data_IF_810328359736
#
_entry.id   IF_810328359736
#
_cell.length_a   1.000
_cell.length_b   1.000
_cell.length_c   1.000
_cell.angle_alpha   90.00
_cell.angle_beta   90.00
_cell.angle_gamma   90.00
#
_symmetry.space_group_name_H-M   'P 1'
#
loop_
_entity.id
_entity.type
_entity.pdbx_description
1 polymer ?
#
# COMPACT_ATOMS: atom_id res chain seq x y z
N UNK A 1 40.58 -28.55 16.43
CA UNK A 1 39.83 -27.71 16.18
C UNK A 1 38.30 -27.72 15.42
N UNK A 2 37.42 -27.71 15.88
CA UNK A 2 36.43 -27.42 14.68
C UNK A 2 36.66 -26.25 13.49
N UNK A 3 36.15 -26.25 12.43
CA UNK A 3 35.70 -26.03 11.50
C UNK A 3 35.06 -25.07 11.48
N UNK A 4 34.19 -23.30 11.80
CA UNK A 4 32.85 -23.47 12.58
C UNK A 4 32.07 -22.97 11.43
N UNK A 5 31.98 -23.89 10.67
CA UNK A 5 30.70 -24.20 9.74
C UNK A 5 29.34 -24.34 10.09
N UNK A 6 28.29 -23.23 9.91
CA UNK A 6 26.94 -23.65 10.18
C UNK A 6 26.19 -24.29 9.52
N UNK A 7 26.20 -25.67 9.76
CA UNK A 7 24.86 -25.92 9.18
C UNK A 7 23.44 -25.41 9.45
N UNK A 8 22.60 -24.29 8.29
CA UNK A 8 21.53 -23.99 8.40
C UNK A 8 20.54 -24.95 8.05
N UNK A 9 19.55 -26.11 9.05
CA UNK A 9 18.65 -26.93 8.77
C UNK A 9 17.47 -26.21 7.06
N UNK A 10 17.32 -27.05 6.39
CA UNK A 10 16.51 -26.42 5.35
C UNK A 10 15.17 -26.25 5.77
N UNK A 11 14.65 -26.45 6.75
CA UNK A 11 13.28 -26.01 7.51
C UNK A 11 13.43 -25.23 8.02
N UNK A 12 15.04 -24.46 8.52
CA UNK A 12 15.09 -22.80 9.44
C UNK A 12 14.22 -21.82 9.13
N UNK A 13 13.86 -21.49 7.98
CA UNK A 13 13.32 -20.24 7.31
C UNK A 13 11.77 -20.67 7.61
N UNK A 14 11.45 -22.16 7.65
CA UNK A 14 9.97 -22.13 7.78
C UNK A 14 9.98 -22.62 9.51
N UNK A 15 10.84 -22.75 10.32
CA UNK A 15 10.42 -22.83 11.62
C UNK A 15 10.89 -21.26 12.67
N UNK A 16 11.85 -20.33 11.53
CA UNK A 16 11.93 -18.75 12.11
C UNK A 16 11.05 -18.18 11.65
N UNK A 17 10.25 -18.94 10.64
CA UNK A 17 8.55 -17.79 10.27
C UNK A 17 7.78 -18.46 11.27
N UNK A 18 7.75 -19.75 11.54
CA UNK A 18 6.50 -20.19 12.85
C UNK A 18 6.33 -19.46 14.11
N UNK A 19 8.00 -19.26 14.71
CA UNK A 19 8.61 -18.89 15.87
C UNK A 19 8.03 -17.22 16.04
N UNK A 20 8.69 -16.64 14.88
CA UNK A 20 8.09 -14.97 14.86
C UNK A 20 6.93 -15.04 14.72
N UNK A 21 6.08 -15.63 14.19
CA UNK A 21 4.31 -15.98 14.12
C UNK A 21 3.99 -15.49 15.35
N UNK A 22 4.23 -16.90 16.18
CA UNK A 22 4.30 -17.22 17.50
C UNK A 22 4.25 -16.07 18.55
N UNK A 23 5.32 -15.11 18.35
CA UNK A 23 5.96 -14.30 19.42
C UNK A 23 5.53 -12.82 19.25
N UNK A 24 5.10 -12.19 18.24
CA UNK A 24 4.49 -10.84 17.42
C UNK A 24 3.43 -10.58 17.90
N UNK A 25 2.68 -11.69 17.45
CA UNK A 25 1.32 -11.06 17.67
C UNK A 25 1.39 -9.67 16.32
N UNK A 26 1.98 -9.49 16.17
CA UNK A 26 2.05 -8.09 15.12
C UNK A 26 2.08 -9.43 13.77
N UNK A 27 1.32 -8.85 12.60
CA UNK A 27 1.62 -9.77 11.33
C UNK A 27 2.33 -8.83 10.59
N UNK A 28 3.63 -9.62 10.76
CA UNK A 28 4.42 -9.44 9.52
C UNK A 28 4.09 -10.03 8.16
N UNK A 29 3.39 -9.18 7.45
CA UNK A 29 3.16 -9.58 5.93
C UNK A 29 4.26 -9.26 5.20
N UNK A 30 5.05 -10.93 5.96
CA UNK A 30 5.98 -10.64 4.52
C UNK A 30 5.44 -10.54 3.18
N UNK A 31 5.82 -9.82 2.35
CA UNK A 31 5.15 -8.85 1.02
C UNK A 31 5.56 -10.44 -0.45
N UNK A 32 6.32 -11.43 0.93
CA UNK A 32 6.27 -12.76 -0.81
C UNK A 32 5.12 -13.27 -0.71
N UNK A 33 3.48 -13.08 -0.40
CA UNK A 33 2.93 -14.25 0.07
C UNK A 33 1.96 -13.46 -0.83
N UNK A 34 2.43 -12.72 -1.44
CA UNK A 34 1.38 -12.70 -2.96
C UNK A 34 1.95 -13.76 -3.96
N UNK A 35 0.83 -14.46 -4.49
CA UNK A 35 1.61 -15.49 -5.74
C UNK A 35 1.82 -14.61 -6.63
N UNK A 36 2.93 -15.37 -7.37
CA UNK A 36 4.01 -14.78 -8.99
C UNK A 36 2.83 -14.19 -9.57
N UNK A 37 1.69 -15.27 -9.71
CA UNK A 37 0.71 -14.75 -11.10
C UNK A 37 0.01 -13.45 -10.61
N UNK A 38 -0.32 -13.30 -9.22
CA UNK A 38 -1.11 -12.31 -9.59
C UNK A 38 -0.12 -10.48 -8.87
N UNK A 39 1.08 -10.88 -8.90
CA UNK A 39 2.17 -9.94 -8.92
C UNK A 39 2.25 -8.86 -10.62
N UNK A 40 1.85 -10.12 -11.90
CA UNK A 40 2.11 -10.17 -13.08
C UNK A 40 0.75 -8.94 -13.52
N UNK A 41 0.01 -9.21 -13.54
CA UNK A 41 -0.91 -8.00 -13.13
C UNK A 41 -1.69 -6.48 -12.44
N UNK A 42 -0.68 -6.67 -11.60
CA UNK A 42 -1.09 -5.86 -10.31
C UNK A 42 -0.89 -4.46 -10.92
N UNK A 43 -1.85 -3.58 -10.55
CA UNK A 43 -1.53 -2.42 -10.52
C UNK A 43 -0.75 -1.14 -9.51
N UNK A 44 0.00 -2.03 -8.77
CA UNK A 44 0.85 -1.13 -8.07
C UNK A 44 2.31 -1.93 -7.91
N UNK A 45 2.81 -1.44 -7.52
CA UNK A 45 4.51 -1.39 -7.24
C UNK A 45 4.69 -3.14 -6.97
N UNK A 46 5.53 -4.05 -7.37
CA UNK A 46 5.27 -5.53 -6.58
C UNK A 46 7.19 -5.98 -6.64
N UNK A 47 7.45 -6.93 -6.21
CA UNK A 47 8.46 -7.32 -6.22
C UNK A 47 8.99 -7.78 -7.37
N UNK A 48 8.88 -8.40 -7.93
CA UNK A 48 9.13 -8.36 -9.59
C UNK A 48 9.82 -7.14 -9.99
N UNK A 49 8.89 -5.87 -9.66
CA UNK A 49 9.50 -4.47 -10.05
C UNK A 49 10.88 -3.91 -9.47
N UNK A 50 11.10 -4.55 -8.27
CA UNK A 50 12.19 -3.97 -7.18
C UNK A 50 13.66 -4.92 -7.47
N UNK A 51 13.26 -6.06 -7.99
CA UNK A 51 14.67 -6.78 -8.03
C UNK A 51 15.02 -6.87 -9.66
N UNK A 52 15.88 -6.10 -9.58
CA UNK A 52 16.70 -6.15 -10.92
C UNK A 52 18.08 -7.20 -11.26
N UNK A 53 18.43 -7.69 -10.12
CA UNK A 53 19.55 -8.47 -9.86
C UNK A 53 18.85 -9.65 -10.39
N UNK A 54 20.10 -11.34 -10.29
CA UNK A 54 19.55 -12.42 -10.41
C UNK A 54 18.98 -12.97 -9.68
N UNK A 55 18.16 -13.59 -10.85
CA UNK A 55 16.73 -14.51 -10.48
C UNK A 55 17.21 -15.60 -10.34
N UNK A 56 17.34 -16.36 -9.36
CA UNK A 56 17.48 -17.78 -9.25
C UNK A 56 15.84 -18.55 -9.49
N UNK A 57 15.76 -19.32 -10.50
CA UNK A 57 14.76 -20.27 -11.14
C UNK A 57 13.56 -19.82 -12.29
N UNK A 58 13.86 -20.30 -12.99
CA UNK A 58 13.21 -20.21 -14.18
C UNK A 58 11.32 -19.79 -14.28
N UNK A 59 11.02 -19.81 -12.81
CA UNK A 59 9.10 -19.53 -12.89
C UNK A 59 9.45 -17.62 -12.32
N UNK A 60 9.99 -17.73 -12.00
CA UNK A 60 10.26 -15.73 -11.28
C UNK A 60 10.41 -15.79 -12.36
N UNK A 61 11.91 -16.45 -13.28
CA UNK A 61 12.22 -15.57 -14.67
C UNK A 61 10.69 -15.07 -15.63
N UNK A 62 10.06 -16.51 -16.05
CA UNK A 62 8.86 -16.20 -16.43
C UNK A 62 7.76 -15.22 -16.43
N UNK A 63 7.78 -15.47 -14.89
CA UNK A 63 6.90 -14.11 -13.39
C UNK A 63 7.26 -12.53 -14.35
N UNK A 64 8.57 -12.60 -14.06
CA UNK A 64 9.27 -11.26 -14.32
C UNK A 64 9.15 -10.52 -15.70
N UNK A 65 9.25 -11.17 -17.19
CA UNK A 65 9.09 -11.57 -18.16
C UNK A 65 7.69 -11.06 -18.85
N UNK A 66 6.44 -11.79 -18.02
CA UNK A 66 5.28 -11.43 -18.05
C UNK A 66 4.67 -10.06 -17.08
N UNK A 67 5.51 -9.67 -16.41
CA UNK A 67 5.42 -8.47 -15.68
C UNK A 67 5.74 -6.92 -16.93
N UNK A 68 7.23 -7.35 -17.02
CA UNK A 68 7.54 -6.44 -18.23
C UNK A 68 6.65 -6.20 -19.34
N UNK A 69 6.21 -7.49 -19.91
CA UNK A 69 5.34 -7.09 -21.14
C UNK A 69 4.20 -6.75 -20.14
N UNK A 70 2.77 -7.14 -19.19
CA UNK A 70 2.08 -6.27 -18.78
C UNK A 70 2.54 -4.61 -18.69
N UNK A 71 3.74 -4.35 -17.84
CA UNK A 71 4.02 -2.83 -18.41
C UNK A 71 4.39 -2.28 -19.81
N UNK A 72 4.44 -2.56 -20.19
CA UNK A 72 4.83 -2.02 -21.77
C UNK A 72 3.62 -2.20 -22.51
N UNK A 73 2.30 -2.83 -22.10
CA UNK A 73 0.88 -2.85 -22.85
C UNK A 73 0.41 -1.51 -21.74
N UNK A 74 0.58 -1.53 -20.78
CA UNK A 74 0.32 -0.22 -19.88
C UNK A 74 1.05 0.96 -20.16
N UNK A 75 1.42 0.92 -21.19
CA UNK A 75 2.60 2.64 -21.62
C UNK A 75 3.55 2.71 -20.63
N UNK A 76 3.98 2.13 -19.92
CA UNK A 76 4.83 2.27 -18.40
C UNK A 76 5.97 1.51 -18.72
N UNK A 77 6.45 1.33 -19.52
CA UNK A 77 7.87 0.48 -19.91
C UNK A 77 7.68 1.00 -21.44
N UNK A 78 8.93 1.38 -21.77
CA UNK A 78 8.99 1.62 -23.67
C UNK A 78 10.25 1.01 -23.82
N UNK A 79 10.34 0.27 -25.00
CA UNK A 79 11.08 -0.71 -25.81
C UNK A 79 11.34 -1.69 -25.11
N UNK A 80 13.10 -1.77 -24.87
CA UNK A 80 13.98 -2.95 -23.95
C UNK A 80 13.87 -2.37 -22.46
N UNK A 81 13.29 -1.29 -22.08
CA UNK A 81 13.72 -0.95 -21.04
C UNK A 81 13.02 -2.29 -19.80
N UNK A 82 13.88 -2.10 -18.87
CA UNK A 82 13.58 -3.14 -17.85
C UNK A 82 13.12 -2.50 -16.85
N UNK A 83 13.54 -1.33 -16.08
CA UNK A 83 13.50 -0.80 -15.03
C UNK A 83 12.77 0.56 -14.97
N UNK A 84 11.45 0.93 -14.25
CA UNK A 84 10.49 1.49 -14.08
C UNK A 84 10.95 3.00 -13.76
N UNK A 85 10.72 4.17 -14.42
CA UNK A 85 11.33 5.40 -13.74
C UNK A 85 10.47 6.21 -12.75
N UNK A 86 11.07 7.05 -12.21
CA UNK A 86 9.97 7.66 -11.19
C UNK A 86 8.62 8.06 -11.81
N UNK A 87 8.44 8.22 -12.67
CA UNK A 87 7.15 8.91 -13.35
C UNK A 87 6.10 7.59 -13.36
N UNK A 88 6.75 6.54 -13.71
CA UNK A 88 6.29 5.19 -13.96
C UNK A 88 5.81 4.81 -12.70
N UNK A 89 6.25 4.68 -11.44
CA UNK A 89 6.70 4.31 -10.34
C UNK A 89 5.47 5.02 -9.71
N UNK A 90 5.83 6.40 -9.83
CA UNK A 90 3.72 7.17 -9.70
C UNK A 90 2.82 7.17 -10.35
N UNK A 91 2.64 6.75 -11.85
CA UNK A 91 1.48 5.84 -12.12
C UNK A 91 0.90 4.90 -11.97
N UNK A 92 2.16 3.98 -11.49
CA UNK A 92 1.46 2.65 -10.98
C UNK A 92 0.66 2.47 -9.54
N UNK A 93 0.91 3.61 -8.52
CA UNK A 93 0.98 3.91 -7.02
C UNK A 93 -0.70 5.17 -7.53
N UNK A 94 -0.78 5.65 -8.43
CA UNK A 94 -2.23 6.39 -8.78
C UNK A 94 -3.52 5.16 -9.33
N UNK A 95 -2.46 4.18 -10.14
CA UNK A 95 -3.52 3.25 -10.41
C UNK A 95 -4.04 2.54 -9.45
N UNK A 96 -3.03 1.89 -8.42
CA UNK A 96 -3.30 1.05 -7.58
C UNK A 96 -4.23 2.10 -6.23
N UNK A 97 -4.34 2.80 -6.25
CA UNK A 97 -5.11 3.91 -5.75
C UNK A 97 -6.57 4.31 -5.69
N UNK A 98 -6.33 4.43 -6.92
CA UNK A 98 -7.74 4.39 -8.07
C UNK A 98 -8.76 3.37 -7.86
N UNK A 99 -7.63 1.67 -7.99
CA UNK A 99 -8.47 0.68 -7.92
C UNK A 99 -9.26 0.29 -6.28
N UNK A 100 -8.03 0.82 -5.25
CA UNK A 100 -8.73 0.57 -4.36
C UNK A 100 -9.86 1.29 -3.67
N UNK A 101 -9.93 3.00 -4.33
CA UNK A 101 -10.93 3.60 -3.80
C UNK A 101 -12.28 2.88 -4.85
N UNK A 102 -12.19 2.71 -6.29
CA UNK A 102 -13.43 1.56 -6.73
C UNK A 102 -13.82 0.39 -5.61
N UNK A 103 -12.94 -0.80 -5.12
CA UNK A 103 -13.38 -1.23 -4.56
C UNK A 103 -13.92 -0.85 -2.75
N UNK A 104 -13.22 0.20 -2.55
CA UNK A 104 -13.90 0.34 -0.91
C UNK A 104 -15.62 1.51 -1.46
N UNK A 105 -15.52 1.68 -2.74
CA UNK A 105 -17.14 2.81 -3.15
C UNK A 105 -18.06 1.69 -3.15
N UNK A 106 -17.52 0.74 -3.90
CA UNK A 106 -17.91 -0.93 -4.26
C UNK A 106 -18.47 -1.68 -2.68
N UNK A 107 -17.64 -1.58 -1.91
CA UNK A 107 -18.18 -2.19 -0.64
C UNK A 107 -18.76 -1.18 0.33
N UNK A 108 -18.98 0.22 0.47
CA UNK A 108 -19.41 0.70 1.27
C UNK A 108 -20.72 1.55 0.95
N UNK A 109 -20.74 1.62 -0.07
CA UNK A 109 -22.29 2.56 -1.16
C UNK A 109 -21.42 4.25 -0.83
N UNK A 110 -20.11 4.63 -0.55
CA UNK A 110 -19.40 5.91 -0.69
C UNK A 110 -19.04 6.29 -1.67
N UNK A 111 -18.97 7.70 -1.78
CA UNK A 111 -18.28 8.05 -2.85
C UNK A 111 -16.70 8.50 -2.23
N UNK A 112 -15.57 8.02 -3.08
CA UNK A 112 -13.93 8.17 -2.99
C UNK A 112 -13.83 10.44 -3.39
N UNK A 113 -13.16 10.63 -2.75
CA UNK A 113 -13.01 12.35 -2.70
C UNK A 113 -11.42 12.17 -2.80
N UNK A 114 -10.90 13.08 -3.66
CA UNK A 114 -9.68 13.52 -4.03
C UNK A 114 -9.33 14.81 -3.27
N UNK A 115 -8.69 14.89 -2.59
CA UNK A 115 -8.01 15.93 -1.78
C UNK A 115 -6.96 16.99 -3.19
N UNK A 116 -7.34 17.88 -3.67
CA UNK A 116 -6.34 19.22 -4.29
C UNK A 116 -5.39 19.63 -3.06
N UNK A 117 -4.43 20.31 -3.39
CA UNK A 117 -3.79 21.13 -2.17
C UNK A 117 -4.52 22.51 -2.00
N UNK A 118 -4.54 22.43 -0.66
CA UNK A 118 -5.33 23.27 0.41
C UNK A 118 -6.72 23.06 0.53
N UNK A 119 -7.50 21.63 -0.25
CA UNK A 119 -8.49 21.05 0.60
C UNK A 119 -8.38 20.70 1.66
N UNK A 120 -9.96 20.71 2.11
CA UNK A 120 -10.34 19.69 3.47
C UNK A 120 -11.10 18.64 3.18
N UNK A 121 -10.99 17.65 4.34
CA UNK A 121 -12.04 16.22 4.74
C UNK A 121 -12.14 16.33 5.65
N UNK A 122 -13.90 16.14 5.85
CA UNK A 122 -13.87 16.19 7.32
C UNK A 122 -14.68 14.94 7.71
N UNK A 123 -14.09 13.97 8.65
CA UNK A 123 -14.76 12.37 8.54
C UNK A 123 -14.05 12.20 9.76
N UNK A 124 -13.76 10.52 9.52
CA UNK A 124 -13.60 10.11 11.00
C UNK A 124 -12.69 9.33 10.81
N UNK A 125 -11.48 8.97 11.37
CA UNK A 125 -10.41 7.83 10.76
C UNK A 125 -10.73 6.63 11.36
N UNK A 126 -10.95 5.60 9.73
CA UNK A 126 -11.46 4.61 10.07
C UNK A 126 -9.90 3.32 10.15
N UNK A 127 -9.60 3.60 9.54
CA UNK A 127 -7.85 2.78 9.67
C UNK A 127 -6.99 2.92 8.26
N UNK A 128 -6.10 2.04 8.48
CA UNK A 128 -5.43 2.24 7.33
C UNK A 128 -5.33 1.14 6.28
N UNK A 129 -5.13 1.48 5.01
CA UNK A 129 -5.26 1.18 3.80
C UNK A 129 -4.10 0.61 3.44
N UNK A 130 -3.79 -0.35 3.03
CA UNK A 130 -2.03 -0.91 2.96
C UNK A 130 -2.44 -1.18 1.27
N UNK A 131 -1.61 -0.28 0.60
CA UNK A 131 -1.72 -0.47 -0.88
C UNK A 131 0.18 -0.81 -1.41
N UNK A 132 0.28 -2.36 -1.78
CA UNK A 132 2.04 -2.07 -1.82
C UNK A 132 2.59 -1.91 -1.11
N UNK A 133 3.82 -1.25 -1.55
CA UNK A 133 4.62 -0.40 -0.66
C UNK A 133 4.21 0.47 -0.06
N UNK A 134 2.77 1.19 0.04
CA UNK A 134 2.31 2.60 1.04
C UNK A 134 1.47 2.43 1.56
N UNK A 135 1.29 2.77 2.80
CA UNK A 135 -0.20 2.73 3.51
C UNK A 135 -1.02 4.21 3.57
N UNK A 136 -2.27 4.12 3.48
CA UNK A 136 -2.75 4.70 3.18
C UNK A 136 -3.74 5.34 4.48
N UNK A 137 -4.58 6.24 5.64
CA UNK A 137 -5.35 6.60 5.66
C UNK A 137 -6.48 6.72 5.14
N UNK A 138 -7.97 5.89 5.45
CA UNK A 138 -8.94 6.23 5.47
C UNK A 138 -9.58 6.99 6.36
N UNK A 139 -10.15 8.10 5.82
CA UNK A 139 -11.19 9.31 6.54
C UNK A 139 -12.54 9.24 5.90
N UNK A 140 -13.76 8.46 6.64
CA UNK A 140 -14.68 8.04 5.94
C UNK A 140 -16.15 8.91 6.55
N UNK A 141 -16.80 9.31 6.17
CA UNK A 141 -18.24 9.99 6.52
C UNK A 141 -19.15 9.32 6.44
N UNK A 142 -20.71 9.80 6.95
CA UNK A 142 -21.63 8.52 6.41
C UNK A 142 -21.82 8.59 4.61
N UNK A 143 -21.82 9.52 3.64
CA UNK A 143 -21.48 9.94 1.85
C UNK A 143 -20.06 9.46 1.55
N UNK A 144 -19.02 9.95 1.80
CA UNK A 144 -18.01 9.81 1.56
C UNK A 144 -16.32 9.61 1.89
N UNK A 145 -15.29 9.37 1.12
CA UNK A 145 -14.16 8.76 2.28
C UNK A 145 -13.32 9.49 1.14
N UNK A 146 -12.12 9.48 2.10
CA UNK A 146 -10.52 9.95 0.94
C UNK A 146 -9.53 9.27 1.63
N UNK A 147 -8.65 8.52 1.06
CA UNK A 147 -7.77 7.97 1.17
C UNK A 147 -5.99 8.98 1.19
N UNK A 148 -6.00 9.12 2.16
CA UNK A 148 -4.56 10.39 2.29
C UNK A 148 -3.59 9.82 2.53
N UNK A 149 -1.92 9.81 2.86
CA UNK A 149 -0.90 9.78 3.26
C UNK A 149 -1.14 9.46 4.78
N UNK A 150 -0.75 8.03 5.27
CA UNK A 150 -1.03 7.71 6.53
C UNK A 150 0.56 7.90 7.15
N UNK A 151 0.02 8.17 8.61
CA UNK A 151 1.17 8.46 9.78
C UNK A 151 1.15 7.58 10.89
N UNK A 152 2.09 6.82 11.46
CA UNK A 152 2.26 6.28 12.56
C UNK A 152 1.69 6.61 14.15
N UNK A 153 1.36 8.07 13.87
CA UNK A 153 1.13 9.14 14.87
C UNK A 153 -0.71 9.57 14.52
N UNK A 154 -1.28 8.91 13.82
CA UNK A 154 -2.98 9.17 13.66
C UNK A 154 -3.38 7.68 13.99
N UNK A 155 -2.61 6.81 14.24
CA UNK A 155 -3.45 5.17 14.42
C UNK A 155 -3.87 5.05 15.63
N UNK A 156 -2.96 6.06 16.67
CA UNK A 156 -3.95 5.95 18.25
C UNK A 156 -5.04 6.71 18.68
N UNK A 157 -5.73 7.43 17.08
CA UNK A 157 -7.13 7.79 16.56
C UNK A 157 -7.97 7.35 15.96
N UNK A 158 -8.18 6.17 16.15
CA UNK A 158 -8.67 5.59 15.11
C UNK A 158 -10.33 5.52 16.23
N UNK A 159 -10.85 5.67 15.02
CA UNK A 159 -12.46 5.97 15.16
C UNK A 159 -12.86 7.12 15.54
N UNK A 160 -11.87 8.42 15.67
CA UNK A 160 -12.01 9.77 16.13
C UNK A 160 -12.18 10.51 15.37
N UNK A 161 -13.06 11.71 15.29
CA UNK A 161 -13.32 13.04 14.01
C UNK A 161 -12.30 13.33 14.28
N UNK A 162 -11.90 13.68 12.14
CA UNK A 162 -10.60 14.77 12.03
C UNK A 162 -10.80 15.14 11.15
N UNK A 163 -9.63 16.40 10.25
CA UNK A 163 -9.68 16.89 9.84
C UNK A 163 -8.48 16.96 8.84
N UNK A 164 -8.77 16.33 7.73
CA UNK A 164 -7.57 16.18 6.77
C UNK A 164 -7.37 17.26 5.98
N UNK A 165 -6.36 18.10 6.02
CA UNK A 165 -5.95 19.01 4.83
C UNK A 165 -5.19 18.56 3.92
N UNK A 166 -4.68 18.79 2.77
CA UNK A 166 -4.23 18.39 1.63
C UNK A 166 -3.01 19.71 1.71
N UNK A 167 -1.80 19.58 2.16
CA UNK A 167 -0.79 20.58 1.75
C UNK A 167 0.18 20.31 0.46
N UNK A 168 1.00 21.08 -0.01
CA UNK A 168 1.98 21.15 -0.36
C UNK A 168 2.98 19.73 -0.75
N UNK A 169 2.88 19.53 0.77
CA UNK A 169 3.94 18.75 1.00
C UNK A 169 3.72 17.49 1.69
N UNK A 170 2.18 17.27 1.57
CA UNK A 170 1.89 15.85 2.29
C UNK A 170 0.37 16.44 2.90
N UNK A 171 -0.19 15.58 3.97
CA UNK A 171 -1.20 16.32 4.91
C UNK A 171 -0.91 16.48 6.24
N UNK A 172 -2.01 17.71 6.44
CA UNK A 172 -2.01 17.88 7.88
C UNK A 172 -3.10 17.59 8.23
N UNK A 173 -3.23 17.32 9.80
CA UNK A 173 -4.23 16.24 10.72
C UNK A 173 -4.68 17.81 11.69
N UNK A 174 -5.99 17.65 12.06
CA UNK A 174 -6.53 18.46 13.14
C UNK A 174 -7.83 17.42 13.93
N UNK A 175 -7.40 17.10 14.78
CA UNK A 175 -8.01 16.17 15.56
C UNK A 175 -8.88 16.33 16.54
N UNK A 176 -10.33 15.56 17.15
CA UNK A 176 -10.99 16.19 17.66
C UNK A 176 -12.10 17.48 17.95
N UNK A 177 -11.94 18.05 16.29
CA UNK A 177 -12.54 18.83 16.56
C UNK A 177 -14.27 18.54 15.72
N UNK A 178 -15.04 17.74 16.70
CA UNK A 178 -16.54 17.75 16.55
C UNK A 178 -17.09 18.81 16.30
N UNK A 179 -17.85 19.24 15.01
CA UNK A 179 -18.38 20.45 14.78
C UNK A 179 -19.60 20.21 16.45
N UNK A 180 -19.29 21.21 16.92
CA UNK A 180 -20.18 22.20 17.67
C UNK A 180 -21.33 22.28 17.13
N UNK A 181 -22.66 21.04 16.89
CA UNK A 181 -23.64 21.98 16.41
C UNK A 181 -24.04 23.29 17.15
N UNK A 182 -24.03 24.10 16.06
CA UNK A 182 -24.81 25.56 16.54
C UNK A 182 -26.09 25.06 16.42
N UNK A 183 -26.49 25.60 17.34
CA UNK A 183 -28.02 25.57 17.94
C UNK A 183 -28.74 26.83 17.93
N UNK A 184 -28.72 27.22 16.43
CA UNK A 184 -29.55 28.53 16.31
C UNK A 184 -30.86 28.35 16.96
N UNK A 185 -30.99 29.21 17.77
CA UNK A 185 -32.37 29.50 18.63
C UNK A 185 -33.16 30.33 17.75
#
# INVERSE_FOLDING_TARGET
MGDGTWQIPEDYLRKAAIFEQSRSGVHVQVRSWIALNDQIERHGLTWLDEHGGEIVGGRVEAAKQARLKWLREQGLLRGDEVDLTSAARAELAKLEKKRAEVRLASQTGRQAVHLGTGETFDGRFEGAVDLGNRRLALIGNAKAFALVPWRPEIERHRGRAMIARRTAKGVSWTIGVGRAKVLSR
#
